data_IF_856214469212
#
_entry.id   IF_856214469212
#
_cell.length_a   1.000
_cell.length_b   1.000
_cell.length_c   1.000
_cell.angle_alpha   90.00
_cell.angle_beta   90.00
_cell.angle_gamma   90.00
#
_symmetry.space_group_name_H-M   'P 1'
#
loop_
_entity.id
_entity.type
_entity.pdbx_description
1 polymer ?
#
# COMPACT_ATOMS: atom_id res chain seq x y z
N UNK A 1 -16.69 -15.98 1.36
CA UNK A 1 -16.48 -15.09 -0.30
C UNK A 1 -14.98 -14.56 -0.05
N UNK A 2 -13.64 -16.15 -1.10
CA UNK A 2 -12.43 -15.53 -1.11
C UNK A 2 -12.02 -14.09 -1.72
N UNK A 3 -13.08 -13.02 -2.08
CA UNK A 3 -12.62 -11.94 -2.85
C UNK A 3 -12.50 -10.43 -1.97
N UNK A 4 -12.73 -11.03 -0.57
CA UNK A 4 -12.85 -9.17 -0.23
C UNK A 4 -11.28 -9.30 0.01
N UNK A 5 -10.53 -9.24 0.24
CA UNK A 5 -9.14 -8.62 0.32
C UNK A 5 -8.99 -7.67 -1.34
N UNK A 6 -9.37 -8.77 -1.77
CA UNK A 6 -8.90 -7.39 -3.33
C UNK A 6 -9.93 -6.36 -3.45
N UNK A 7 -11.63 -6.48 -2.89
CA UNK A 7 -12.48 -5.09 -2.88
C UNK A 7 -11.77 -4.47 -2.12
N UNK A 8 -11.05 -4.87 -1.19
CA UNK A 8 -10.65 -3.98 0.08
C UNK A 8 -9.71 -3.42 -0.58
N UNK A 9 -8.52 -3.64 -1.34
CA UNK A 9 -7.49 -2.92 -1.88
C UNK A 9 -8.14 -2.18 -3.11
N UNK A 10 -8.63 -2.70 -3.84
CA UNK A 10 -9.07 -1.66 -4.74
C UNK A 10 -9.89 -0.31 -3.91
N UNK A 11 -10.84 -0.61 -3.25
CA UNK A 11 -11.26 0.61 -2.26
C UNK A 11 -10.40 1.32 -1.64
N UNK A 12 -9.29 0.76 -1.25
CA UNK A 12 -8.16 1.37 -0.57
C UNK A 12 -7.62 2.52 -1.71
N UNK A 13 -7.37 1.98 -2.92
CA UNK A 13 -6.77 2.42 -4.30
C UNK A 13 -8.04 3.48 -4.52
N UNK A 14 -9.37 3.41 -5.14
CA UNK A 14 -10.67 4.60 -4.87
C UNK A 14 -10.37 5.82 -3.90
N UNK A 15 -10.13 5.31 -2.19
CA UNK A 15 -10.13 6.18 -1.73
C UNK A 15 -8.99 7.45 -1.84
N UNK A 16 -7.69 6.45 -1.68
CA UNK A 16 -6.24 7.59 -2.42
C UNK A 16 -7.00 8.40 -3.66
N UNK A 17 -7.19 8.02 -4.77
CA UNK A 17 -7.49 9.09 -5.75
C UNK A 17 -8.40 10.32 -5.77
N UNK A 18 -9.05 9.86 -4.53
CA UNK A 18 -10.61 11.20 -4.05
C UNK A 18 -9.38 11.84 -2.90
N UNK A 19 -8.29 11.52 -2.42
CA UNK A 19 -7.64 12.31 -1.56
C UNK A 19 -8.09 11.81 0.20
N UNK A 20 -8.87 10.73 0.12
CA UNK A 20 -9.34 9.74 1.20
C UNK A 20 -8.48 9.02 2.15
N UNK A 21 -7.25 9.79 2.31
CA UNK A 21 -5.62 9.00 2.72
C UNK A 21 -5.75 7.81 4.07
N UNK A 22 -6.62 8.74 4.94
CA UNK A 22 -6.49 7.95 5.91
C UNK A 22 -7.41 6.76 5.79
N UNK A 23 -8.52 6.80 5.32
CA UNK A 23 -9.46 5.73 4.92
C UNK A 23 -8.96 4.85 3.97
N UNK A 24 -8.30 5.24 2.96
CA UNK A 24 -7.70 4.38 2.24
C UNK A 24 -6.57 3.38 3.40
N UNK A 25 -5.35 4.13 4.21
CA UNK A 25 -4.83 2.90 5.02
C UNK A 25 -5.56 1.95 5.85
N UNK A 26 -7.07 2.48 6.29
CA UNK A 26 -7.79 1.46 6.78
C UNK A 26 -7.98 0.12 6.00
N UNK A 27 -8.47 0.61 4.90
CA UNK A 27 -9.25 -0.47 3.94
C UNK A 27 -7.98 -1.32 3.64
N UNK A 28 -6.89 -0.94 3.35
CA UNK A 28 -5.29 -1.56 2.89
C UNK A 28 -4.54 -2.64 3.93
N UNK A 29 -4.81 -2.19 5.20
CA UNK A 29 -4.87 -2.25 6.36
C UNK A 29 -5.51 -3.96 6.24
N UNK A 30 -6.48 -3.70 6.41
CA UNK A 30 -7.89 -4.99 6.27
C UNK A 30 -7.78 -5.57 5.14
N UNK A 31 -7.35 -5.08 4.16
CA UNK A 31 -6.86 -6.41 2.88
C UNK A 31 -5.75 -7.06 3.05
N UNK A 32 -4.63 -6.40 3.67
CA UNK A 32 -3.38 -7.18 4.16
C UNK A 32 -3.45 -8.11 5.57
N UNK A 33 -4.49 -8.13 6.33
CA UNK A 33 -4.72 -8.81 7.80
C UNK A 33 -5.35 -9.51 7.12
N UNK A 34 -6.23 -10.34 5.92
CA UNK A 34 -6.77 -11.30 5.19
C UNK A 34 -5.93 -11.86 3.99
N UNK A 35 -4.80 -11.11 3.64
CA UNK A 35 -3.89 -11.55 2.65
C UNK A 35 -2.55 -10.69 3.41
N UNK A 36 -1.56 -11.58 3.82
CA UNK A 36 -0.18 -10.96 4.40
C UNK A 36 0.77 -10.75 3.19
N UNK A 37 0.82 -11.58 2.32
CA UNK A 37 1.46 -11.76 1.35
C UNK A 37 1.13 -10.73 0.06
N UNK A 38 -0.57 -10.10 -0.14
CA UNK A 38 -0.47 -9.47 -1.00
C UNK A 38 0.42 -8.03 -1.40
N UNK A 39 1.16 -8.52 -1.98
CA UNK A 39 2.38 -7.03 -2.22
C UNK A 39 1.95 -5.90 -3.09
N UNK A 40 0.45 -5.98 -4.08
CA UNK A 40 0.12 -4.85 -4.56
C UNK A 40 -0.41 -3.67 -3.41
N UNK A 41 -1.05 -4.29 -1.96
CA UNK A 41 -1.66 -3.81 -1.22
C UNK A 41 -1.10 -3.12 0.00
N UNK A 42 0.26 -3.40 -0.04
CA UNK A 42 1.31 -3.07 0.40
C UNK A 42 1.96 -1.80 0.03
N UNK A 43 2.24 -2.09 -1.17
CA UNK A 43 2.67 -0.91 -2.65
C UNK A 43 1.57 0.45 -1.77
N UNK A 44 0.43 -0.26 -2.07
CA UNK A 44 -0.84 1.13 -1.90
C UNK A 44 -0.68 1.86 -0.70
N UNK A 45 -0.56 0.67 0.37
CA UNK A 45 -0.57 1.17 2.18
C UNK A 45 0.43 2.20 1.94
N UNK A 46 1.74 1.57 1.68
CA UNK A 46 2.66 2.40 1.84
C UNK A 46 2.69 4.32 1.29
N UNK A 47 1.97 4.05 -0.30
CA UNK A 47 1.67 5.57 -1.24
C UNK A 47 0.72 5.88 -0.08
N UNK A 48 -0.43 5.30 0.99
CA UNK A 48 -1.15 6.33 0.99
C UNK A 48 -0.54 7.05 2.56
N UNK A 49 0.11 6.19 3.07
CA UNK A 49 1.34 6.49 4.41
C UNK A 49 1.79 7.58 3.81
N UNK A 50 2.75 7.58 2.96
CA UNK A 50 3.72 8.44 2.44
C UNK A 50 2.77 10.03 1.74
N UNK A 51 1.01 9.78 1.38
CA UNK A 51 0.67 11.42 1.67
C UNK A 51 0.22 11.60 2.63
N UNK A 52 0.00 11.06 3.92
CA UNK A 52 0.06 11.57 4.80
C UNK A 52 1.16 12.13 5.99
N UNK A 53 2.35 11.88 5.32
CA UNK A 53 3.44 12.32 6.10
C UNK A 53 4.14 10.97 6.72
N UNK A 54 3.62 10.18 6.90
CA UNK A 54 4.22 8.91 7.72
C UNK A 54 5.35 8.68 6.74
N UNK A 55 6.61 8.95 6.27
CA UNK A 55 7.50 8.32 5.58
C UNK A 55 8.18 7.05 5.85
N UNK A 56 8.43 7.75 7.24
CA UNK A 56 9.15 6.49 8.08
C UNK A 56 8.54 5.16 8.13
N UNK A 57 7.36 4.99 8.13
CA UNK A 57 5.95 3.66 7.93
C UNK A 57 6.49 3.16 6.47
N UNK A 58 5.65 4.47 5.28
CA UNK A 58 6.12 4.32 3.97
C UNK A 58 7.09 3.24 3.66
N UNK A 59 8.44 3.70 3.61
CA UNK A 59 9.76 2.83 3.80
C UNK A 59 9.07 1.47 3.98
N UNK A 60 9.25 1.41 5.28
CA UNK A 60 9.39 -0.19 5.70
C UNK A 60 7.99 -0.85 5.21
N UNK A 61 6.90 -0.90 4.31
CA UNK A 61 5.78 -0.82 4.24
C UNK A 61 6.53 -1.36 2.32
N UNK A 62 6.61 -0.08 1.67
CA UNK A 62 7.59 -0.42 0.33
C UNK A 62 8.71 -1.76 0.29
N UNK A 63 9.52 -1.44 1.45
CA UNK A 63 10.44 -2.48 1.47
C UNK A 63 9.55 -3.81 1.48
N UNK A 64 8.78 -3.92 2.25
CA UNK A 64 7.99 -4.89 2.50
C UNK A 64 7.07 -5.43 0.96
N UNK A 65 6.08 -4.61 0.06
CA UNK A 65 5.89 -4.61 -0.88
C UNK A 65 6.83 -5.70 -2.02
N UNK A 66 8.43 -4.81 -1.58
CA UNK A 66 9.32 -5.32 -2.68
C UNK A 66 10.01 -6.72 -2.14
N UNK A 67 10.03 -7.10 -1.18
CA UNK A 67 10.37 -8.51 -0.25
C UNK A 67 9.72 -9.16 -0.56
N UNK A 68 8.28 -9.24 -0.74
CA UNK A 68 7.28 -10.14 -1.62
C UNK A 68 7.29 -10.27 -3.43
N UNK A 69 7.77 -9.48 -3.61
CA UNK A 69 7.57 -9.31 -5.20
C UNK A 69 8.81 -8.28 -5.43
N UNK A 70 10.21 -9.00 -6.03
CA UNK A 70 11.38 -8.14 -5.82
C UNK A 70 11.59 -7.36 -6.91
N UNK A 71 10.41 -8.17 -7.84
CA UNK A 71 10.52 -6.76 -9.65
C UNK A 71 9.11 -5.84 -9.41
N UNK A 72 8.63 -5.52 -7.62
CA UNK A 72 7.39 -4.56 -8.18
C UNK A 72 8.10 -3.40 -8.54
N UNK A 73 7.69 -3.06 -9.51
CA UNK A 73 8.40 -1.41 -9.95
C UNK A 73 7.13 -0.50 -9.59
N UNK A 74 6.32 -0.70 -9.19
CA UNK A 74 5.65 0.45 -8.51
C UNK A 74 6.17 0.99 -7.30
N UNK A 75 6.32 0.02 -6.56
CA UNK A 75 7.12 -0.03 -4.79
C UNK A 75 8.96 0.56 -4.73
N UNK A 76 9.70 -0.04 -5.81
CA UNK A 76 10.29 0.50 -6.48
C UNK A 76 11.12 1.92 -6.90
N UNK A 77 9.67 2.38 -8.10
CA UNK A 77 9.60 3.66 -7.90
C UNK A 77 9.17 4.69 -7.25
N UNK A 78 8.44 3.94 -6.01
CA UNK A 78 8.01 5.24 -4.98
C UNK A 78 8.75 5.57 -3.64
N UNK A 79 9.34 4.04 -3.51
CA UNK A 79 10.71 3.69 -2.67
C UNK A 79 12.03 4.75 -2.99
N UNK A 80 11.75 4.93 -3.95
CA UNK A 80 12.82 5.63 -4.68
C UNK A 80 12.78 7.38 -4.58
N UNK A 81 11.66 7.35 -4.93
CA UNK A 81 10.88 8.98 -4.97
C UNK A 81 11.20 9.63 -3.41
N UNK A 82 11.11 8.41 -2.46
CA UNK A 82 11.30 8.93 -0.44
C UNK A 82 12.78 9.56 -0.51
N UNK A 83 13.55 8.79 -1.28
CA UNK A 83 15.13 8.84 -0.69
C UNK A 83 15.56 9.92 -1.62
N UNK A 84 14.90 10.90 -2.51
CA UNK A 84 15.46 11.85 -3.56
C UNK A 84 14.99 13.29 -2.57
#
# INVERSE_FOLDING_TARGET
CPTHYRALKLLGSALFGVGEYRAAVKALEEAISMKPDYADAHCDLASSLHALGEDERAVEVFQRAIDLKPGHVDALYNLGGLYM
#
